data_IF_329518357826
#
_entry.id   IF_329518357826
#
_cell.length_a   1.000
_cell.length_b   1.000
_cell.length_c   1.000
_cell.angle_alpha   90.00
_cell.angle_beta   90.00
_cell.angle_gamma   90.00
#
_symmetry.space_group_name_H-M   'P 1'
#
loop_
_entity.id
_entity.type
_entity.pdbx_description
1 polymer ?
#
# COMPACT_ATOMS: atom_id res chain seq x y z
N UNK A 1 4.13 -0.42 -14.56
CA UNK A 1 4.39 -0.17 -16.15
C UNK A 1 3.35 0.73 -16.51
N UNK A 2 1.83 -0.49 -16.58
CA UNK A 2 0.62 -0.03 -17.65
C UNK A 2 0.05 1.20 -16.82
N UNK A 3 0.41 1.96 -15.48
CA UNK A 3 -0.20 3.02 -15.01
C UNK A 3 0.49 4.36 -15.15
N UNK A 4 1.66 3.98 -15.87
CA UNK A 4 2.75 5.19 -16.22
C UNK A 4 4.25 4.76 -14.98
N UNK A 5 3.79 3.98 -14.15
CA UNK A 5 4.61 3.96 -12.90
C UNK A 5 6.00 3.16 -13.80
N UNK A 6 7.17 4.37 -13.49
CA UNK A 6 9.11 3.61 -13.63
C UNK A 6 9.71 3.00 -12.61
N UNK A 7 10.62 2.19 -12.44
CA UNK A 7 10.99 1.11 -12.18
C UNK A 7 12.03 1.99 -11.62
N UNK A 8 12.73 2.27 -10.22
CA UNK A 8 13.76 2.58 -9.34
C UNK A 8 14.55 1.46 -8.79
N UNK A 9 16.13 1.41 -8.44
CA UNK A 9 16.56 0.70 -7.22
C UNK A 9 16.65 1.94 -6.42
N UNK A 10 15.65 1.76 -5.19
CA UNK A 10 17.23 2.66 -4.12
C UNK A 10 17.60 1.77 -3.28
N UNK A 11 19.15 1.87 -2.18
CA UNK A 11 19.73 1.70 -1.42
C UNK A 11 18.55 1.04 -0.02
N UNK A 12 18.89 -0.51 0.39
CA UNK A 12 18.40 -0.95 1.75
C UNK A 12 18.67 -0.35 2.95
N UNK A 13 20.15 0.28 2.97
CA UNK A 13 20.58 1.17 4.31
C UNK A 13 20.63 2.44 3.73
N UNK A 14 20.34 3.63 4.67
CA UNK A 14 19.26 4.54 4.82
C UNK A 14 19.81 5.62 6.32
N UNK A 15 20.22 6.55 5.76
CA UNK A 15 20.54 7.84 6.88
C UNK A 15 19.12 7.72 7.61
N UNK A 16 19.54 8.06 8.71
CA UNK A 16 18.81 8.55 10.10
C UNK A 16 18.11 10.03 9.93
N UNK A 17 19.57 10.92 9.23
CA UNK A 17 18.94 12.44 8.43
C UNK A 17 17.51 12.44 8.30
N UNK A 18 17.56 11.69 7.14
CA UNK A 18 16.19 11.70 6.07
C UNK A 18 14.68 11.52 7.06
N UNK A 19 15.21 10.37 7.90
CA UNK A 19 13.56 9.82 9.36
C UNK A 19 13.60 10.92 10.24
N UNK A 20 15.15 11.70 10.62
CA UNK A 20 14.67 12.96 11.41
C UNK A 20 14.00 13.92 10.81
N UNK A 21 14.37 14.45 9.85
CA UNK A 21 13.40 15.12 8.90
C UNK A 21 11.89 15.16 8.55
N UNK A 22 11.27 13.99 8.36
CA UNK A 22 9.97 13.40 8.68
C UNK A 22 9.41 13.61 9.80
N UNK A 23 10.45 13.48 10.89
CA UNK A 23 9.96 13.30 12.08
C UNK A 23 9.33 11.81 12.61
N UNK A 24 9.76 11.32 11.64
CA UNK A 24 9.22 9.67 11.82
C UNK A 24 10.25 8.52 12.42
N UNK A 25 11.80 9.18 12.77
CA UNK A 25 13.04 8.04 13.15
C UNK A 25 12.32 7.85 14.67
N UNK A 26 11.97 8.47 15.58
CA UNK A 26 11.40 8.12 16.80
C UNK A 26 10.05 7.81 16.38
N UNK A 27 9.20 7.97 16.19
CA UNK A 27 7.64 7.37 16.28
C UNK A 27 7.86 6.34 15.46
N UNK A 28 8.24 5.73 14.72
CA UNK A 28 8.46 4.48 13.92
C UNK A 28 8.75 3.26 15.03
N UNK A 29 9.65 3.65 16.14
CA UNK A 29 9.71 2.54 17.55
C UNK A 29 10.91 1.93 17.15
N UNK A 30 10.72 0.54 18.04
CA UNK A 30 11.03 -0.24 18.24
C UNK A 30 11.70 -1.81 17.02
N UNK A 31 10.65 -1.75 15.95
CA UNK A 31 10.94 -1.95 15.01
C UNK A 31 11.83 -1.71 13.78
N UNK A 32 12.00 -0.21 13.61
CA UNK A 32 13.68 -0.14 13.26
C UNK A 32 14.78 -0.46 13.50
N UNK A 33 15.15 -1.33 12.39
CA UNK A 33 17.02 -1.69 12.53
C UNK A 33 17.71 -0.49 12.68
N UNK A 34 17.88 -0.28 14.08
CA UNK A 34 18.98 1.18 13.70
C UNK A 34 20.38 0.38 13.73
N UNK A 35 21.21 1.29 12.77
CA UNK A 35 22.95 0.76 13.18
C UNK A 35 23.80 1.95 12.99
N UNK A 36 24.77 1.83 13.09
CA UNK A 36 26.41 2.74 13.14
C UNK A 36 27.14 2.45 12.17
N UNK A 37 27.31 2.50 11.64
CA UNK A 37 29.15 2.54 10.54
C UNK A 37 30.26 2.75 11.25
N UNK A 38 31.37 2.26 10.58
CA UNK A 38 32.42 2.90 11.09
C UNK A 38 32.75 3.76 11.47
N UNK A 39 32.24 5.06 10.83
CA UNK A 39 32.22 6.54 11.39
C UNK A 39 31.24 7.20 12.53
N UNK A 40 30.76 5.83 13.45
CA UNK A 40 29.65 6.20 14.10
C UNK A 40 28.55 7.18 13.75
N UNK A 41 28.00 7.32 12.11
CA UNK A 41 26.95 7.88 11.54
C UNK A 41 25.89 6.77 11.59
N UNK A 42 24.71 7.08 12.21
CA UNK A 42 23.18 6.50 12.48
C UNK A 42 22.91 6.34 11.45
N UNK A 43 22.41 5.01 11.32
CA UNK A 43 21.75 4.71 9.56
C UNK A 43 20.71 3.68 10.03
N UNK A 44 20.04 3.32 9.02
CA UNK A 44 18.85 2.10 9.62
C UNK A 44 18.32 1.48 8.52
N UNK A 45 18.10 0.15 8.35
CA UNK A 45 18.00 -0.98 7.45
C UNK A 45 16.05 -0.09 7.04
N UNK A 46 16.57 -0.10 5.84
CA UNK A 46 14.74 0.66 5.35
C UNK A 46 13.33 -0.05 5.52
N UNK A 47 13.27 -0.01 6.37
CA UNK A 47 11.79 -0.58 6.58
C UNK A 47 10.37 0.09 5.91
N UNK A 48 10.32 1.05 5.26
CA UNK A 48 9.93 1.55 3.80
C UNK A 48 10.88 2.67 3.39
N UNK A 49 10.17 3.58 2.44
CA UNK A 49 11.09 4.37 1.51
C UNK A 49 10.10 5.69 1.37
N UNK A 50 9.53 5.99 2.16
CA UNK A 50 8.63 7.34 2.00
C UNK A 50 9.36 8.49 1.63
N UNK A 51 10.53 8.43 3.19
CA UNK A 51 11.51 9.83 2.99
C UNK A 51 12.73 9.46 1.99
N UNK A 52 12.98 8.08 1.82
CA UNK A 52 14.39 7.86 0.84
C UNK A 52 13.85 8.46 -0.71
N UNK A 53 12.55 7.68 -1.15
CA UNK A 53 11.96 8.38 -2.43
C UNK A 53 11.21 9.72 -2.65
N UNK A 54 11.64 10.94 -1.36
CA UNK A 54 10.60 12.35 -1.29
C UNK A 54 12.44 12.77 -1.50
N UNK A 55 13.86 12.50 -0.58
CA UNK A 55 14.93 13.28 -0.89
C UNK A 55 15.35 12.73 -2.44
N UNK A 56 15.46 11.97 -3.14
CA UNK A 56 15.64 11.76 -4.44
C UNK A 56 14.76 12.72 -5.11
N UNK A 57 13.15 12.70 -5.21
CA UNK A 57 12.52 13.71 -5.88
C UNK A 57 12.75 15.22 -6.06
N UNK A 58 12.91 15.51 -4.36
CA UNK A 58 13.40 16.93 -3.94
C UNK A 58 14.70 17.42 -4.84
N UNK A 59 15.78 16.36 -4.59
CA UNK A 59 16.60 16.50 -4.94
C UNK A 59 16.77 16.95 -6.35
N UNK A 60 15.54 16.16 -7.41
CA UNK A 60 15.93 15.63 -8.53
C UNK A 60 14.69 16.85 -9.34
N UNK A 61 13.63 16.57 -9.07
CA UNK A 61 12.44 17.46 -9.83
C UNK A 61 12.10 18.93 -8.92
N UNK A 62 12.27 19.87 -9.96
CA UNK A 62 12.06 21.28 -9.77
C UNK A 62 10.78 21.79 -10.11
N UNK A 63 10.26 21.33 -11.51
CA UNK A 63 9.34 22.03 -12.11
C UNK A 63 7.81 21.12 -11.80
N UNK A 64 6.74 21.48 -11.60
CA UNK A 64 5.56 21.19 -12.13
C UNK A 64 5.29 20.50 -13.31
N UNK A 65 6.17 20.76 -14.31
CA UNK A 65 6.20 20.15 -15.34
C UNK A 65 6.55 18.80 -15.70
N UNK A 66 7.28 18.89 -14.64
CA UNK A 66 7.72 16.96 -14.42
C UNK A 66 7.13 15.68 -13.89
N UNK A 67 5.48 16.39 -13.53
CA UNK A 67 4.66 15.83 -12.59
C UNK A 67 3.19 15.11 -13.32
N UNK A 68 3.10 14.26 -13.11
CA UNK A 68 2.99 13.29 -12.26
C UNK A 68 4.11 12.35 -12.12
N UNK A 69 5.49 12.09 -10.78
CA UNK A 69 5.73 11.19 -10.92
C UNK A 69 5.68 10.07 -10.14
N UNK A 70 5.24 8.78 -10.53
CA UNK A 70 5.10 7.57 -10.00
C UNK A 70 5.82 6.65 -10.14
N UNK A 71 6.78 6.31 -9.40
CA UNK A 71 8.20 5.50 -8.73
C UNK A 71 7.60 4.26 -8.08
N UNK A 72 8.63 2.96 -8.67
CA UNK A 72 8.20 1.77 -7.42
C UNK A 72 9.64 1.18 -7.80
N UNK A 73 9.71 0.61 -6.71
CA UNK A 73 11.38 -0.75 -6.37
C UNK A 73 10.62 -1.73 -5.88
N UNK A 74 11.06 -3.04 -6.20
CA UNK A 74 11.06 -4.41 -5.58
C UNK A 74 12.22 -4.51 -4.73
N UNK A 75 12.54 -4.82 -3.78
CA UNK A 75 13.30 -4.47 -2.67
C UNK A 75 13.23 -5.19 -1.29
N UNK A 76 14.22 -5.89 -0.93
CA UNK A 76 14.17 -6.09 0.93
C UNK A 76 14.01 -5.12 1.54
N UNK A 77 13.08 -5.38 2.69
CA UNK A 77 12.75 -4.72 3.62
C UNK A 77 12.99 -5.07 4.75
N UNK A 78 13.55 -4.66 6.15
CA UNK A 78 13.61 -5.09 7.19
C UNK A 78 12.79 -4.43 8.18
N UNK A 79 11.89 -5.21 9.20
CA UNK A 79 11.35 -4.74 10.07
C UNK A 79 11.90 -5.97 11.74
N UNK A 80 12.19 -5.23 12.84
CA UNK A 80 12.33 -5.98 13.80
C UNK A 80 11.17 -6.78 14.67
N UNK A 81 10.32 -7.22 14.40
CA UNK A 81 8.97 -7.83 14.40
C UNK A 81 9.52 -8.36 15.78
N UNK A 82 8.79 -8.67 16.84
CA UNK A 82 9.08 -9.39 18.03
C UNK A 82 8.79 -10.96 17.91
N UNK A 83 7.18 -10.64 17.20
CA UNK A 83 6.46 -12.69 17.49
C UNK A 83 6.52 -12.67 15.92
N UNK A 84 7.57 -13.14 14.87
CA UNK A 84 7.80 -13.65 13.29
C UNK A 84 6.82 -15.08 13.71
N UNK A 85 5.94 -15.06 12.43
CA UNK A 85 5.11 -16.25 12.84
C UNK A 85 4.61 -16.69 11.19
N UNK A 86 3.93 -17.49 11.02
CA UNK A 86 3.63 -18.20 9.76
C UNK A 86 4.15 -17.91 9.02
N UNK A 87 5.75 -18.78 9.11
CA UNK A 87 6.61 -18.68 7.89
C UNK A 87 6.40 -17.07 7.23
N UNK A 88 6.35 -17.11 5.68
CA UNK A 88 7.03 -16.03 4.67
C UNK A 88 5.85 -14.94 5.36
N UNK A 89 4.48 -15.31 6.11
CA UNK A 89 3.29 -14.37 6.36
C UNK A 89 4.17 -13.18 6.92
N UNK A 90 4.49 -13.30 7.96
CA UNK A 90 5.18 -12.63 9.17
C UNK A 90 6.65 -12.43 9.24
N UNK A 91 7.21 -12.33 8.96
CA UNK A 91 8.85 -12.38 8.81
C UNK A 91 9.41 -10.79 9.00
N UNK A 92 10.82 -10.81 9.37
CA UNK A 92 11.40 -9.99 10.30
C UNK A 92 12.17 -9.30 8.69
N UNK A 93 12.80 -10.08 7.39
CA UNK A 93 13.18 -9.61 6.25
C UNK A 93 12.32 -9.71 5.38
N UNK A 94 11.79 -8.99 4.91
CA UNK A 94 10.91 -9.71 3.26
C UNK A 94 11.42 -9.10 1.83
N UNK A 95 10.40 -9.54 1.33
CA UNK A 95 10.05 -8.85 0.01
C UNK A 95 9.10 -7.97 -0.69
N UNK A 96 9.08 -6.92 -0.79
CA UNK A 96 8.10 -5.95 -0.93
C UNK A 96 8.22 -5.01 -2.05
N UNK A 97 7.19 -4.42 -3.30
CA UNK A 97 6.95 -4.03 -3.81
C UNK A 97 6.57 -2.67 -3.16
N UNK A 98 7.19 -1.37 -3.15
CA UNK A 98 6.29 -0.55 -3.35
C UNK A 98 6.54 0.77 -4.20
N UNK A 99 5.53 1.61 -4.34
CA UNK A 99 5.68 2.73 -5.20
C UNK A 99 5.09 4.13 -4.04
N UNK A 100 5.65 5.35 -5.33
CA UNK A 100 5.14 5.96 -4.47
C UNK A 100 4.47 7.18 -5.45
N UNK A 101 3.91 8.17 -4.86
CA UNK A 101 3.25 9.16 -6.50
C UNK A 101 3.55 10.64 -5.30
N UNK A 102 4.18 11.67 -6.68
CA UNK A 102 4.21 12.60 -6.43
C UNK A 102 3.71 13.68 -7.45
N UNK A 103 2.37 14.29 -7.17
CA UNK A 103 1.28 15.14 -7.65
C UNK A 103 1.03 16.79 -7.31
N UNK A 104 0.71 17.27 -8.22
CA UNK A 104 0.48 18.83 -7.99
C UNK A 104 -0.42 18.97 -6.81
N UNK A 105 -1.32 18.57 -6.84
CA UNK A 105 -2.45 18.81 -6.15
C UNK A 105 -3.37 17.42 -5.31
N UNK A 106 -4.09 17.59 -4.61
CA UNK A 106 -5.37 16.51 -3.96
C UNK A 106 -5.98 15.78 -5.23
N UNK A 107 -6.14 16.49 -6.11
CA UNK A 107 -7.15 15.81 -7.53
C UNK A 107 -6.54 15.15 -8.25
N UNK A 108 -5.24 15.50 -8.62
CA UNK A 108 -4.18 14.36 -9.27
C UNK A 108 -3.46 13.51 -8.37
N UNK A 109 -3.11 13.99 -7.00
CA UNK A 109 -2.98 12.37 -6.14
C UNK A 109 -4.02 11.67 -5.97
N UNK A 110 -5.38 11.61 -5.95
CA UNK A 110 -6.27 10.82 -5.91
C UNK A 110 -6.47 10.24 -7.39
N UNK A 111 -5.82 10.92 -8.11
CA UNK A 111 -6.65 10.11 -9.40
C UNK A 111 -5.27 9.34 -9.68
N UNK A 112 -3.55 9.71 -9.13
CA UNK A 112 -2.95 8.68 -9.17
C UNK A 112 -2.81 7.31 -8.19
N UNK A 113 -3.89 7.91 -7.24
CA UNK A 113 -4.08 6.61 -5.86
C UNK A 113 -5.10 6.04 -6.61
N UNK A 114 -5.84 6.34 -7.68
CA UNK A 114 -6.93 5.50 -7.88
C UNK A 114 -6.38 4.37 -9.51
N UNK A 115 -5.41 4.92 -10.14
CA UNK A 115 -4.73 4.14 -10.90
C UNK A 115 -3.90 2.68 -10.01
N UNK A 116 -3.36 3.35 -9.45
CA UNK A 116 -3.01 2.23 -8.20
C UNK A 116 -4.02 1.33 -7.41
N UNK A 117 -5.18 1.81 -7.32
CA UNK A 117 -6.37 1.06 -6.76
C UNK A 117 -6.80 -0.09 -7.77
N UNK A 118 -6.74 0.57 -9.42
CA UNK A 118 -7.24 -0.36 -10.36
C UNK A 118 -6.36 -1.58 -10.42
N UNK A 119 -4.63 -0.78 -10.44
CA UNK A 119 -3.34 -1.67 -10.53
C UNK A 119 -3.56 -3.17 -9.64
N UNK A 120 -3.68 -2.67 -8.46
CA UNK A 120 -3.60 -3.61 -7.98
C UNK A 120 -5.04 -4.65 -7.63
N UNK A 121 -6.19 -4.61 -7.76
CA UNK A 121 -7.65 -5.27 -8.63
C UNK A 121 -6.90 -6.04 -9.80
N UNK A 122 -6.13 -5.40 -10.52
CA UNK A 122 -5.93 -6.33 -11.50
C UNK A 122 -4.31 -7.24 -12.05
N UNK A 123 -3.54 -6.94 -10.69
CA UNK A 123 -2.69 -7.57 -10.72
C UNK A 123 -2.69 -9.12 -9.65
N UNK A 124 -3.66 -9.18 -8.84
CA UNK A 124 -4.25 -9.75 -7.76
C UNK A 124 -5.32 -10.84 -8.53
N UNK A 125 -6.03 -10.17 -9.33
CA UNK A 125 -6.60 -11.03 -10.35
C UNK A 125 -6.45 -11.82 -11.47
N UNK A 126 -4.36 -11.60 -11.78
CA UNK A 126 -3.66 -12.11 -12.53
C UNK A 126 -3.44 -13.44 -11.89
N UNK A 127 -2.92 -13.23 -10.14
CA UNK A 127 -2.63 -14.20 -9.44
C UNK A 127 -3.70 -15.17 -8.93
N UNK A 128 -4.77 -15.27 -9.61
CA UNK A 128 -6.19 -16.07 -9.68
C UNK A 128 -6.48 -15.86 -8.31
N UNK A 129 -6.28 -14.24 -7.47
CA UNK A 129 -6.68 -14.28 -6.15
C UNK A 129 -7.84 -13.22 -6.19
N UNK A 130 -9.02 -13.59 -5.19
CA UNK A 130 -9.86 -12.25 -4.98
C UNK A 130 -9.68 -11.42 -3.73
N UNK A 131 -8.34 -10.40 -4.00
CA UNK A 131 -8.41 -9.48 -3.22
C UNK A 131 -9.76 -8.07 -2.84
N UNK A 132 -9.90 -8.44 -1.91
CA UNK A 132 -11.35 -7.03 -1.50
C UNK A 132 -10.26 -5.92 -1.06
N UNK A 133 -10.74 -4.77 -1.59
CA UNK A 133 -10.21 -3.45 -1.13
C UNK A 133 -11.17 -3.00 0.02
N UNK A 134 -10.36 -3.01 1.36
CA UNK A 134 -11.21 -2.64 2.85
C UNK A 134 -10.75 -1.26 3.57
N UNK A 135 -11.17 -0.62 3.60
CA UNK A 135 -11.23 0.63 4.21
C UNK A 135 -10.49 0.20 5.68
N UNK A 136 -9.24 0.79 5.92
CA UNK A 136 -8.49 0.81 6.94
C UNK A 136 -7.87 1.99 7.56
N UNK A 137 -7.09 1.59 8.88
CA UNK A 137 -6.32 2.80 9.09
C UNK A 137 -5.37 3.54 8.86
N UNK A 138 -4.73 4.64 8.50
CA UNK A 138 -3.60 4.67 8.05
C UNK A 138 -2.47 4.29 9.07
N UNK A 139 -2.30 4.12 10.19
CA UNK A 139 -1.49 3.93 11.15
C UNK A 139 -0.33 4.96 11.63
N UNK A 140 0.79 5.10 11.76
CA UNK A 140 1.90 5.76 11.64
C UNK A 140 2.42 6.41 10.43
N UNK A 141 1.65 6.05 9.31
CA UNK A 141 2.06 6.58 7.89
C UNK A 141 1.00 7.75 8.13
N UNK A 142 0.09 7.50 8.52
CA UNK A 142 -0.82 8.51 8.21
C UNK A 142 -1.75 9.02 6.97
N UNK A 143 -2.48 10.16 7.04
CA UNK A 143 -3.34 10.37 5.95
C UNK A 143 -4.29 10.65 6.01
N UNK A 144 -5.49 10.33 4.91
CA UNK A 144 -6.62 10.58 4.80
C UNK A 144 -7.58 9.42 4.03
N UNK A 145 -7.13 8.96 3.41
CA UNK A 145 -7.75 7.92 2.34
C UNK A 145 -6.43 6.57 2.34
N UNK A 146 -6.76 5.41 2.92
CA UNK A 146 -6.22 3.92 3.15
C UNK A 146 -6.97 2.82 2.66
N UNK A 147 -6.69 2.30 1.94
CA UNK A 147 -7.18 0.61 1.75
C UNK A 147 -6.52 -0.45 1.56
N UNK A 148 -6.53 -1.43 2.66
CA UNK A 148 -6.12 -2.90 2.30
C UNK A 148 -6.85 -3.95 1.62
N UNK A 149 -5.98 -4.61 0.57
CA UNK A 149 -6.36 -5.39 -0.43
C UNK A 149 -6.22 -6.76 0.96
N UNK A 150 -7.18 -7.20 0.96
CA UNK A 150 -7.24 -8.41 1.61
C UNK A 150 -8.10 -9.60 0.71
N UNK A 151 -7.40 -10.91 0.94
CA UNK A 151 -7.92 -12.20 0.34
C UNK A 151 -8.40 -13.07 1.77
N UNK A 152 -9.35 -13.77 1.67
CA UNK A 152 -9.76 -14.60 2.69
C UNK A 152 -9.33 -15.82 2.65
N UNK A 153 -8.82 -16.12 3.88
CA UNK A 153 -8.24 -17.17 4.42
C UNK A 153 -8.42 -17.55 6.33
N UNK A 154 -8.71 -18.67 6.62
CA UNK A 154 -9.07 -18.76 7.80
C UNK A 154 -7.89 -18.84 8.58
N UNK A 155 -6.46 -18.68 8.21
CA UNK A 155 -5.56 -18.62 8.39
C UNK A 155 -4.66 -17.31 8.83
N UNK A 156 -5.91 -16.60 7.80
CA UNK A 156 -5.36 -14.98 8.13
C UNK A 156 -5.26 -14.40 9.25
N UNK A 157 -4.77 -13.44 9.69
CA UNK A 157 -4.21 -12.48 10.83
C UNK A 157 -5.45 -11.49 11.23
N UNK A 158 -5.98 -10.81 9.97
CA UNK A 158 -6.82 -9.79 10.25
C UNK A 158 -8.06 -10.15 10.32
N UNK A 159 -8.73 -9.67 11.15
CA UNK A 159 -10.32 -9.81 10.94
C UNK A 159 -10.81 -8.67 10.32
N UNK A 160 -11.95 -9.07 9.47
CA UNK A 160 -12.59 -9.00 8.34
C UNK A 160 -14.25 -8.67 8.70
N UNK A 161 -15.29 -7.65 8.19
CA UNK A 161 -16.25 -7.49 8.35
C UNK A 161 -16.77 -6.67 6.89
N UNK A 162 -17.24 -7.81 6.43
CA UNK A 162 -17.70 -7.05 4.75
C UNK A 162 -19.30 -8.00 4.47
N UNK A 163 -19.79 -6.59 3.52
CA UNK A 163 -20.93 -7.05 2.70
C UNK A 163 -20.48 -8.13 1.50
N UNK A 164 -21.41 -9.14 1.52
CA UNK A 164 -20.67 -10.43 0.57
C UNK A 164 -21.30 -10.42 -1.04
N UNK A 165 -22.08 -8.73 -1.06
CA UNK A 165 -22.11 -8.57 -2.41
C UNK A 165 -20.81 -7.84 -3.09
N UNK A 166 -19.94 -7.45 -1.94
CA UNK A 166 -18.62 -7.08 -3.18
C UNK A 166 -17.67 -7.94 -3.98
N UNK A 167 -18.29 -9.32 -3.43
CA UNK A 167 -17.50 -10.28 -4.67
C UNK A 167 -17.96 -10.41 -5.66
N UNK A 168 -18.94 -9.63 -5.98
CA UNK A 168 -19.70 -9.81 -7.25
C UNK A 168 -19.46 -8.40 -8.41
N UNK A 169 -18.43 -7.92 -7.50
CA UNK A 169 -17.65 -6.44 -8.03
C UNK A 169 -16.67 -6.77 -9.09
N UNK A 170 -16.66 -6.27 -9.59
CA UNK A 170 -14.94 -6.63 -10.56
C UNK A 170 -14.31 -4.90 -11.37
N UNK A 171 -13.13 -5.01 -11.64
CA UNK A 171 -12.55 -4.03 -12.64
C UNK A 171 -12.50 -4.28 -14.28
N UNK A 172 -13.38 -5.23 -14.39
CA UNK A 172 -13.21 -5.22 -15.84
C UNK A 172 -13.89 -4.28 -16.74
N UNK A 173 -13.66 -3.81 -18.12
CA UNK A 173 -13.65 -2.34 -18.80
C UNK A 173 -13.46 -1.15 -18.12
N UNK A 174 -13.05 -1.06 -16.95
CA UNK A 174 -12.25 0.00 -16.45
C UNK A 174 -11.29 0.77 -16.95
N UNK A 175 -11.42 2.08 -17.64
CA UNK A 175 -10.07 2.94 -18.37
C UNK A 175 -9.74 3.50 -17.68
N UNK A 176 -7.98 4.03 -17.55
CA UNK A 176 -7.14 5.06 -17.00
C UNK A 176 -7.78 6.02 -17.28
N UNK A 177 -8.67 6.94 -17.04
CA UNK A 177 -9.53 7.71 -17.59
C UNK A 177 -10.01 8.83 -15.76
N UNK A 178 -9.94 9.71 -15.51
CA UNK A 178 -10.37 10.32 -14.01
C UNK A 178 -11.46 9.83 -13.45
N UNK A 179 -12.61 10.06 -14.16
CA UNK A 179 -14.09 9.63 -13.64
C UNK A 179 -14.30 8.14 -13.92
N UNK A 180 -13.24 7.15 -14.73
CA UNK A 180 -13.28 5.95 -14.79
C UNK A 180 -13.10 4.97 -13.40
N UNK A 181 -12.39 5.68 -13.08
CA UNK A 181 -11.34 5.41 -11.96
C UNK A 181 -11.72 5.31 -10.57
N UNK A 182 -12.43 6.67 -10.68
CA UNK A 182 -13.39 7.04 -9.50
C UNK A 182 -14.32 6.51 -8.95
N UNK A 183 -15.18 5.88 -10.09
CA UNK A 183 -16.19 5.03 -9.79
C UNK A 183 -16.29 4.23 -9.86
N UNK A 184 -14.68 3.24 -10.25
CA UNK A 184 -14.07 1.90 -9.84
C UNK A 184 -14.42 2.00 -8.58
N UNK A 185 -13.80 2.95 -7.75
CA UNK A 185 -13.17 2.75 -6.29
C UNK A 185 -13.98 3.42 -5.22
N UNK A 186 -15.51 4.21 -5.62
CA UNK A 186 -16.61 4.37 -5.59
C UNK A 186 -17.61 3.54 -5.26
N UNK A 187 -17.88 2.46 -6.33
CA UNK A 187 -18.17 1.22 -6.21
C UNK A 187 -18.26 0.21 -5.25
N UNK A 188 -16.54 -0.33 -5.03
CA UNK A 188 -16.33 -0.44 -3.93
C UNK A 188 -16.76 -0.11 -2.40
N UNK A 189 -16.61 1.46 -2.43
CA UNK A 189 -16.79 2.13 -1.14
C UNK A 189 -18.50 2.44 -0.83
N UNK A 190 -19.02 1.79 -1.65
CA UNK A 190 -20.55 2.10 -1.57
C UNK A 190 -21.10 0.35 -0.31
N UNK A 191 -20.16 -0.99 -0.85
CA UNK A 191 -20.45 -1.74 0.49
C UNK A 191 -19.48 -1.61 1.49
N UNK A 192 -20.27 -1.80 2.41
CA UNK A 192 -19.38 -1.92 3.68
C UNK A 192 -18.35 -2.90 3.83
N UNK A 193 -17.11 -2.99 3.94
CA UNK A 193 -15.99 -3.69 3.92
C UNK A 193 -14.44 -2.65 4.67
N UNK A 194 -14.74 -3.44 5.38
CA UNK A 194 -13.08 -2.80 7.06
C UNK A 194 -12.59 -3.82 7.64
N UNK A 195 -11.58 -3.66 8.15
CA UNK A 195 -10.76 -4.55 9.15
C UNK A 195 -11.45 -4.04 10.48
N UNK A 196 -10.82 -5.21 11.32
CA UNK A 196 -11.04 -4.90 12.97
C UNK A 196 -11.23 -3.70 13.56
N UNK A 197 -9.96 -2.85 13.28
CA UNK A 197 -9.22 -1.96 13.32
C UNK A 197 -10.72 -0.57 13.34
N UNK A 198 -11.49 -0.53 12.21
CA UNK A 198 -12.27 0.05 12.06
C UNK A 198 -13.99 -0.41 11.94
N UNK A 199 -14.04 -1.43 12.61
CA UNK A 199 -15.38 -1.88 12.72
C UNK A 199 -15.96 -1.12 13.80
N UNK A 200 -17.77 -0.93 13.12
CA UNK A 200 -18.06 -0.55 13.61
C UNK A 200 -19.51 -1.27 13.80
N UNK A 201 -20.03 -1.78 14.88
CA UNK A 201 -21.27 -2.69 15.45
C UNK A 201 -22.21 -2.29 14.33
N UNK A 202 -22.67 -1.30 14.72
CA UNK A 202 -24.46 -0.45 14.73
C UNK A 202 -24.28 -0.06 13.05
N UNK A 203 -23.31 0.56 12.60
CA UNK A 203 -23.16 1.29 11.11
C UNK A 203 -23.04 -0.59 9.87
N UNK A 204 -22.24 -1.45 10.52
CA UNK A 204 -22.28 -2.81 10.25
C UNK A 204 -24.01 -3.64 10.16
N UNK A 205 -24.26 -3.57 10.76
CA UNK A 205 -26.08 -4.15 11.06
C UNK A 205 -26.97 -3.05 10.58
N UNK A 206 -26.68 -1.86 10.22
CA UNK A 206 -27.59 -0.56 9.34
C UNK A 206 -27.40 -1.13 8.02
N UNK A 207 -26.29 -1.24 7.78
CA UNK A 207 -26.02 -0.87 6.18
C UNK A 207 -25.59 -1.92 5.74
N UNK A 208 -25.84 -3.53 6.47
CA UNK A 208 -25.40 -4.75 5.38
C UNK A 208 -26.61 -5.57 6.10
N UNK A 209 -27.27 -5.84 5.58
CA UNK A 209 -28.55 -6.90 5.59
C UNK A 209 -27.68 -8.22 5.69
N UNK A 210 -28.90 -8.85 7.26
CA UNK A 210 -28.27 -9.99 7.62
C UNK A 210 -27.44 -10.95 7.16
N UNK A 211 -28.31 -11.54 5.85
CA UNK A 211 -27.71 -12.60 4.80
C UNK A 211 -26.72 -12.40 4.61
N UNK A 212 -26.64 -11.05 4.15
CA UNK A 212 -25.17 -10.74 3.64
C UNK A 212 -24.19 -10.58 4.26
N UNK A 213 -23.92 -10.46 5.55
CA UNK A 213 -23.47 -10.44 6.77
C UNK A 213 -22.04 -11.44 7.05
N UNK A 214 -20.81 -10.88 6.26
CA UNK A 214 -19.74 -11.91 6.31
C UNK A 214 -18.75 -11.06 7.50
N UNK A 215 -18.28 -12.10 8.47
CA UNK A 215 -17.10 -11.87 9.46
C UNK A 215 -16.68 -12.90 9.13
N UNK A 216 -14.95 -13.10 9.16
CA UNK A 216 -13.87 -13.71 8.69
C UNK A 216 -13.00 -13.64 9.07
N UNK A 217 -11.38 -14.19 8.42
CA UNK A 217 -10.07 -13.86 8.33
C UNK A 217 -9.55 -13.45 7.33
N UNK A 218 -8.74 -13.11 6.86
CA UNK A 218 -7.90 -12.57 5.58
C UNK A 218 -6.67 -12.32 5.82
N UNK A 219 -5.90 -12.24 4.46
CA UNK A 219 -4.26 -11.92 4.23
C UNK A 219 -4.48 -10.67 3.82
N UNK A 220 -3.76 -9.99 4.66
CA UNK A 220 -3.26 -8.56 4.26
C UNK A 220 -2.08 -8.95 3.13
N UNK A 221 -3.17 -8.49 1.56
CA UNK A 221 -1.62 -8.87 0.63
C UNK A 221 -1.25 -6.89 -0.15
N UNK A 222 -1.34 -6.33 -0.17
CA UNK A 222 -1.21 -5.18 -0.35
C UNK A 222 -1.74 -3.95 0.49
N UNK A 223 -1.74 -2.93 0.47
CA UNK A 223 -1.88 -1.42 0.94
C UNK A 223 -1.54 -0.27 0.29
N UNK A 224 -2.69 0.78 0.25
CA UNK A 224 -2.47 2.12 -0.49
C UNK A 224 -2.84 3.13 0.19
N UNK A 225 -2.33 4.04 0.04
CA UNK A 225 -2.45 5.33 0.74
C UNK A 225 -2.26 6.34 -0.02
N UNK A 226 -2.97 7.42 0.38
CA UNK A 226 -3.03 9.32 0.60
C UNK A 226 -2.96 9.74 1.80
N UNK A 227 -1.38 10.41 1.91
CA UNK A 227 -1.33 11.00 3.02
C UNK A 227 -0.66 12.81 2.68
N UNK A 228 -1.29 13.17 1.30
CA UNK A 228 -1.30 14.61 1.66
C UNK A 228 0.73 15.04 1.21
N UNK A 229 0.53 16.12 2.10
CA UNK A 229 2.17 16.77 2.29
C UNK A 229 2.95 16.47 3.22
N UNK A 230 2.61 15.54 4.21
CA UNK A 230 2.98 15.03 5.48
C UNK A 230 4.01 14.80 5.14
N UNK A 231 4.82 14.38 4.48
CA UNK A 231 6.46 14.17 3.92
C UNK A 231 6.91 15.34 3.00
N UNK A 232 6.49 15.62 2.18
CA UNK A 232 6.67 16.27 1.48
C UNK A 232 7.00 18.42 1.64
N UNK A 233 6.34 18.18 2.46
CA UNK A 233 6.33 19.78 3.59
C UNK A 233 7.42 19.50 4.19
N UNK A 234 7.68 18.83 5.35
CA UNK A 234 8.63 18.84 6.23
C UNK A 234 10.30 18.47 5.63
N UNK A 235 10.16 18.20 4.79
CA UNK A 235 11.43 17.35 3.68
C UNK A 235 11.63 18.72 2.64
N UNK A 236 10.40 19.76 2.49
CA UNK A 236 11.03 20.52 1.68
C UNK A 236 11.05 20.17 0.15
N UNK A 237 10.50 19.22 0.12
CA UNK A 237 9.41 18.39 -1.41
C UNK A 237 8.74 19.60 -2.44
N UNK A 238 9.58 20.50 -2.80
CA UNK A 238 8.62 21.83 -3.53
C UNK A 238 8.91 21.82 -4.84
N UNK A 239 7.58 22.05 -5.63
CA UNK A 239 8.05 22.43 -7.36
C UNK A 239 7.66 23.78 -7.57
N UNK A 240 8.09 24.34 -8.35
CA UNK A 240 7.74 25.92 -8.92
C UNK A 240 6.38 25.65 -9.64
N UNK A 241 5.64 26.46 -9.48
CA UNK A 241 4.74 26.55 -10.55
C UNK A 241 4.43 27.44 -11.04
N UNK A 242 3.56 28.01 -12.31
CA UNK A 242 3.37 29.20 -13.14
C UNK A 242 3.32 30.53 -12.16
N UNK A 243 4.12 31.57 -12.81
CA UNK A 243 4.17 32.75 -11.98
C UNK A 243 5.03 32.51 -10.53
N UNK A 244 6.01 31.98 -10.72
CA UNK A 244 7.29 31.95 -9.96
C UNK A 244 6.46 31.49 -8.71
N UNK A 245 5.40 31.13 -8.14
CA UNK A 245 5.13 29.87 -6.77
C UNK A 245 5.66 28.93 -6.34
N UNK A 246 5.92 28.20 -5.32
CA UNK A 246 6.07 27.19 -5.14
C UNK A 246 5.29 26.50 -4.17
N UNK A 247 5.22 25.38 -4.31
CA UNK A 247 4.15 24.37 -3.38
C UNK A 247 4.64 23.16 -3.62
N UNK A 248 4.31 22.69 -2.13
CA UNK A 248 4.45 20.60 -1.54
C UNK A 248 4.19 20.09 -2.14
N UNK A 249 4.82 19.17 -3.30
CA UNK A 249 4.37 17.86 -3.50
C UNK A 249 2.95 16.99 -3.22
N UNK A 250 1.91 16.46 -3.27
CA UNK A 250 0.80 15.65 -2.82
C UNK A 250 1.77 14.02 -2.92
N UNK A 251 1.63 13.19 -1.98
CA UNK A 251 1.98 12.17 -2.24
C UNK A 251 1.25 10.63 -1.69
N UNK A 252 1.69 10.00 -2.69
CA UNK A 252 0.47 8.29 -2.25
C UNK A 252 1.91 7.36 -1.79
N UNK A 253 1.35 6.65 -0.78
CA UNK A 253 2.29 4.98 -0.84
C UNK A 253 1.56 4.04 -1.53
N UNK A 254 2.22 2.83 -1.50
CA UNK A 254 1.40 1.61 -2.38
C UNK A 254 2.33 0.47 -2.38
N UNK A 255 1.55 -0.23 -1.11
CA UNK A 255 2.90 -1.84 -0.99
C UNK A 255 2.03 -2.96 -1.24
N UNK A 256 2.74 -3.91 -1.49
CA UNK A 256 2.31 -5.48 -2.42
C UNK A 256 3.51 -5.82 -1.26
N UNK A 257 2.95 -6.96 -0.70
CA UNK A 257 3.65 -7.82 0.06
C UNK A 257 4.57 -9.20 -0.49
N UNK A 258 5.16 -9.17 -1.45
CA UNK A 258 5.63 -9.77 -2.71
C UNK A 258 6.17 -11.55 -1.94
N UNK A 259 6.56 -11.58 -1.07
CA UNK A 259 7.25 -12.96 0.26
C UNK A 259 5.58 -13.30 0.36
N UNK A 260 4.56 -12.69 1.42
CA UNK A 260 3.37 -12.64 1.41
C UNK A 260 3.04 -13.05 0.46
N UNK A 261 2.65 -12.52 -0.58
CA UNK A 261 1.72 -13.33 -1.79
C UNK A 261 2.11 -14.77 -2.18
N UNK A 262 3.35 -15.24 -1.67
CA UNK A 262 3.67 -16.85 -2.28
C UNK A 262 2.90 -17.38 -1.52
N UNK A 263 2.53 -17.11 0.43
CA UNK A 263 1.53 -17.86 1.24
C UNK A 263 0.66 -17.50 1.04
N UNK A 264 -0.20 -16.32 0.71
CA UNK A 264 -1.75 -16.21 -0.01
C UNK A 264 -2.06 -16.92 -0.94
N UNK A 265 -1.02 -17.16 -2.10
CA UNK A 265 -1.63 -18.08 -3.16
C UNK A 265 -1.26 -19.83 -2.37
N UNK A 266 -0.89 -20.06 -2.31
CA UNK A 266 -0.78 -21.38 -1.36
C UNK A 266 -2.32 -21.86 -0.44
N UNK A 267 -2.42 -20.52 0.73
CA UNK A 267 -3.47 -20.67 1.58
C UNK A 267 -4.76 -20.78 0.54
N UNK A 268 -5.18 -19.83 -0.27
CA UNK A 268 -5.81 -19.66 -1.49
C UNK A 268 -6.37 -20.67 -2.50
N UNK A 269 -5.21 -21.70 -2.68
CA UNK A 269 -5.26 -22.72 -3.54
C UNK A 269 -5.08 -24.13 -3.46
N UNK A 270 -4.60 -24.18 -2.21
CA UNK A 270 -4.56 -25.36 -1.41
C UNK A 270 -5.88 -26.69 -1.62
N UNK A 271 -6.16 -27.54 -2.00
CA UNK A 271 -6.77 -28.68 -2.28
C UNK A 271 -7.13 -29.25 -1.42
N UNK A 272 -7.46 -29.01 0.07
CA UNK A 272 -7.63 -30.05 1.39
C UNK A 272 -8.02 -31.73 0.70
N UNK A 273 -9.36 -31.69 -0.24
CA UNK A 273 -9.45 -32.75 -0.48
C UNK A 273 -8.18 -33.80 -1.26
N UNK A 274 -7.67 -33.13 -2.45
CA UNK A 274 -6.62 -33.62 -2.58
C UNK A 274 -5.14 -33.66 -2.55
N UNK A 275 -5.38 -33.05 -1.04
CA UNK A 275 -3.87 -33.02 -0.79
C UNK A 275 -2.60 -32.44 -1.46
N UNK A 276 -3.16 -31.78 -3.05
CA UNK A 276 -2.84 -30.64 -3.66
C UNK A 276 -2.36 -29.42 -3.94
N UNK A 277 -1.47 -28.22 -3.93
CA UNK A 277 -1.15 -27.84 -4.45
C UNK A 277 -1.74 -27.14 -5.59
N UNK A 278 -2.69 -25.55 -5.74
CA UNK A 278 -2.39 -25.41 -7.42
C UNK A 278 -2.41 -24.05 -7.66
N UNK A 279 -1.06 -24.37 -8.78
CA UNK A 279 -0.50 -22.95 -8.92
C UNK A 279 -1.34 -22.26 -10.31
N UNK A 280 -1.74 -20.97 -9.58
CA UNK A 280 -2.52 -19.92 -11.04
C UNK A 280 -1.26 -20.09 -12.05
N UNK A 281 -1.84 -20.57 -13.21
CA UNK A 281 -1.05 -20.24 -14.58
C UNK A 281 0.06 -19.20 -14.63
N UNK A 282 -0.21 -18.10 -14.37
CA UNK A 282 0.35 -16.96 -14.73
C UNK A 282 1.85 -17.04 -13.51
N UNK A 283 1.83 -17.59 -12.61
CA UNK A 283 3.04 -18.03 -11.96
C UNK A 283 3.52 -19.40 -11.69
N UNK A 284 2.92 -19.97 -12.43
CA UNK A 284 3.68 -21.20 -13.01
C UNK A 284 4.98 -21.40 -14.25
#
# INVERSE_FOLDING_TARGET
NKIGAQEILMPTIQSSEIWKESGRYEDYGEEMLRIKDRQGREMLYGPTNEELVTDIFRSSVKSYKSLPQLLYHIQWKFRDETRPRFGIMRCREFYMKDAYSFDISDEEALFSYNKFFLSYLKTFKRLDLTAIPMAADTGPIGGNLSHEFIILADTGESKIYTDKKIFDLNSDGTKLEKKSLENLRERYEKFYSVTDEKFNKEEFETKVKETNRLKTKGIEVGHIFYFGDKYSKPMGASVDLPGGKKDFVKMGSYGIGVSRLVGAIIEAKYDEKNEVMKWPISVA
#
